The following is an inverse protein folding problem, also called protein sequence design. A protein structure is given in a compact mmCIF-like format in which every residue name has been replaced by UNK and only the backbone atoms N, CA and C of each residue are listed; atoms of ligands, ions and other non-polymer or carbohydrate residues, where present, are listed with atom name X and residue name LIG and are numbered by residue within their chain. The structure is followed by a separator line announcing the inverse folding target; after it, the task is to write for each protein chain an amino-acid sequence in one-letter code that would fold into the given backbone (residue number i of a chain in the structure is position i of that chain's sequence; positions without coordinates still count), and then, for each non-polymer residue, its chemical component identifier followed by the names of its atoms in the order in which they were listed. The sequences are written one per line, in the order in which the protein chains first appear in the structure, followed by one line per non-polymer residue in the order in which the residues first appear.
data_IF_727457120327
#
_entry.id   IF_727457120327
#
_cell.length_a   1.000
_cell.length_b   1.000
_cell.length_c   1.000
_cell.angle_alpha   90.00
_cell.angle_beta   90.00
_cell.angle_gamma   90.00
#
_symmetry.space_group_name_H-M   'P 1'
#
loop_
_entity.id
_entity.type
_entity.pdbx_description
1 polymer ?
#
# COMPACT_ATOMS: atom_id res chain seq x y z
N UNK A 1 -24.25 -19.50 -10.23
CA UNK A 1 -24.65 -18.82 -9.19
C UNK A 1 -23.46 -19.73 -8.01
N UNK A 2 -22.43 -18.99 -7.34
CA UNK A 2 -21.75 -19.99 -6.35
C UNK A 2 -22.05 -19.15 -4.93
N UNK A 3 -21.92 -20.13 -3.78
CA UNK A 3 -22.35 -19.59 -2.83
C UNK A 3 -21.72 -20.78 -1.65
N UNK A 4 -20.64 -19.68 -0.91
CA UNK A 4 -20.09 -20.05 0.04
C UNK A 4 -20.89 -19.79 1.32
N UNK A 5 -21.78 -20.48 1.92
CA UNK A 5 -22.49 -19.90 2.92
C UNK A 5 -21.93 -19.06 4.17
N UNK A 6 -21.22 -20.09 4.69
CA UNK A 6 -20.54 -19.52 5.86
C UNK A 6 -19.20 -20.36 5.94
N UNK A 7 -18.24 -19.49 6.19
CA UNK A 7 -16.95 -20.37 6.83
C UNK A 7 -16.65 -19.90 8.11
N UNK A 8 -16.36 -21.10 9.02
CA UNK A 8 -15.68 -20.60 10.35
C UNK A 8 -15.47 -21.69 10.71
N UNK A 9 -14.22 -20.90 10.95
CA UNK A 9 -12.54 -21.76 11.71
C UNK A 9 -12.64 -21.20 13.01
N UNK A 10 -13.09 -22.28 13.82
CA UNK A 10 -12.54 -21.94 15.62
C UNK A 10 -11.61 -21.46 15.76
N UNK A 11 -10.90 -21.89 15.45
CA UNK A 11 -9.16 -22.22 15.72
C UNK A 11 -8.26 -22.32 14.48
N UNK A 12 -7.24 -21.37 14.00
CA UNK A 12 -6.28 -21.17 13.39
C UNK A 12 -5.02 -20.75 14.11
N UNK A 13 -4.07 -21.71 13.77
CA UNK A 13 -2.73 -21.58 14.23
C UNK A 13 -2.01 -21.24 12.90
N UNK A 14 -0.78 -20.35 13.48
CA UNK A 14 0.07 -19.85 12.46
C UNK A 14 1.32 -20.04 13.27
N UNK A 15 2.03 -21.10 12.77
CA UNK A 15 3.48 -20.91 13.70
C UNK A 15 4.67 -19.96 13.44
N UNK A 16 5.59 -19.96 14.21
CA UNK A 16 6.98 -18.42 13.79
C UNK A 16 7.70 -18.87 12.85
N UNK A 17 7.38 -20.00 11.92
CA UNK A 17 8.27 -19.86 10.49
C UNK A 17 7.17 -19.07 9.65
N UNK A 18 6.19 -18.94 10.15
CA UNK A 18 4.91 -17.84 8.86
C UNK A 18 5.31 -16.67 8.73
N UNK A 19 5.21 -16.49 10.05
CA UNK A 19 4.76 -15.16 10.40
C UNK A 19 5.84 -14.61 11.45
N UNK A 20 6.99 -15.02 12.53
CA UNK A 20 8.11 -14.83 12.71
C UNK A 20 7.91 -14.94 14.55
N UNK A 21 6.44 -15.11 14.67
CA UNK A 21 5.67 -15.60 15.89
C UNK A 21 4.52 -16.60 15.95
N UNK A 22 4.12 -17.35 17.23
CA UNK A 22 2.90 -18.31 16.74
C UNK A 22 2.09 -17.06 16.99
N UNK A 23 0.64 -17.59 16.18
CA UNK A 23 -0.47 -16.75 15.85
C UNK A 23 -1.64 -17.40 16.40
N UNK A 24 -2.79 -17.30 17.32
CA UNK A 24 -3.89 -18.04 17.25
C UNK A 24 -5.00 -17.16 16.75
N UNK A 25 -5.67 -17.28 15.86
CA UNK A 25 -7.17 -16.25 15.79
C UNK A 25 -8.41 -17.65 15.18
N UNK A 26 -10.06 -16.74 15.23
CA UNK A 26 -10.20 -17.39 14.31
C UNK A 26 -10.70 -16.58 13.38
N UNK A 27 -11.06 -17.39 12.32
CA UNK A 27 -11.86 -16.84 10.86
C UNK A 27 -13.15 -17.25 10.66
N UNK A 28 -13.46 -16.09 10.30
CA UNK A 28 -15.23 -16.12 9.48
C UNK A 28 -15.54 -15.37 8.17
N UNK A 29 -16.31 -16.21 7.49
CA UNK A 29 -16.41 -15.44 5.94
C UNK A 29 -17.55 -16.16 5.87
N UNK A 30 -17.92 -15.22 4.54
CA UNK A 30 -19.14 -15.56 3.45
C UNK A 30 -18.77 -15.19 2.26
N UNK A 31 -19.48 -16.19 1.00
CA UNK A 31 -19.27 -15.28 -0.02
C UNK A 31 -20.58 -15.74 -0.73
N UNK A 32 -21.21 -14.84 -1.63
CA UNK A 32 -22.02 -15.34 -2.34
C UNK A 32 -21.84 -14.44 -3.82
N UNK A 33 -22.28 -15.32 -4.77
CA UNK A 33 -22.50 -14.95 -6.17
C UNK A 33 -23.64 -15.06 -7.10
N UNK A 34 -24.13 -14.44 -7.39
CA UNK A 34 -25.55 -14.96 -7.60
C UNK A 34 -26.17 -13.55 -8.66
N UNK A 35 -26.52 -13.97 -9.69
CA UNK A 35 -27.53 -13.50 -10.66
C UNK A 35 -26.84 -11.57 -10.60
N UNK A 36 -25.72 -12.12 -11.32
CA UNK A 36 -24.57 -10.86 -11.32
C UNK A 36 -24.53 -10.58 -10.26
N UNK A 37 -24.85 -10.52 -8.61
CA UNK A 37 -24.55 -9.91 -8.10
C UNK A 37 -23.31 -10.66 -7.29
N UNK A 38 -22.26 -9.76 -6.29
CA UNK A 38 -21.32 -10.91 -5.44
C UNK A 38 -20.70 -9.67 -4.23
N UNK A 39 -20.95 -10.78 -3.55
CA UNK A 39 -21.03 -10.00 -1.84
C UNK A 39 -19.58 -11.20 -1.17
N UNK A 40 -18.77 -10.58 -0.77
CA UNK A 40 -17.61 -11.01 0.08
C UNK A 40 -17.15 -10.79 1.34
N UNK A 41 -17.84 -11.54 2.58
CA UNK A 41 -16.96 -11.22 3.98
C UNK A 41 -15.88 -11.50 4.19
N UNK A 42 -14.75 -10.98 5.48
CA UNK A 42 -14.14 -11.94 5.92
C UNK A 42 -13.43 -11.47 6.99
N UNK A 43 -13.68 -11.96 8.05
CA UNK A 43 -13.42 -11.48 9.86
C UNK A 43 -12.33 -12.56 10.20
N UNK A 44 -11.14 -11.92 10.30
CA UNK A 44 -9.74 -12.27 10.92
C UNK A 44 -9.57 -11.44 12.56
N UNK A 45 -9.69 -12.87 13.65
CA UNK A 45 -9.43 -12.08 14.49
C UNK A 45 -8.95 -12.77 15.40
N UNK A 46 -7.40 -12.23 15.74
CA UNK A 46 -6.22 -12.87 17.00
C UNK A 46 -7.38 -12.82 18.17
N UNK A 47 -7.08 -14.40 19.13
CA UNK A 47 -7.51 -14.99 19.71
C UNK A 47 -6.28 -14.55 21.25
N UNK A 48 -5.26 -14.68 20.98
CA UNK A 48 -4.17 -14.32 21.95
C UNK A 48 -3.45 -12.97 22.23
N UNK A 49 -3.96 -12.02 21.43
CA UNK A 49 -3.93 -10.62 21.26
C UNK A 49 -4.81 -9.75 20.41
N UNK A 50 -5.09 -8.42 20.82
CA UNK A 50 -6.00 -7.80 20.27
C UNK A 50 -5.17 -7.10 19.03
N UNK A 51 -5.79 -8.25 17.74
CA UNK A 51 -5.44 -7.75 16.24
C UNK A 51 -7.29 -8.26 15.47
N UNK A 52 -7.32 -7.02 14.47
CA UNK A 52 -8.07 -8.19 13.90
C UNK A 52 -8.07 -7.40 12.76
N UNK A 53 -8.85 -7.93 11.34
CA UNK A 53 -9.01 -7.47 9.93
C UNK A 53 -10.29 -8.25 9.64
N UNK A 54 -10.95 -7.24 9.13
CA UNK A 54 -12.37 -7.11 8.71
C UNK A 54 -12.31 -6.65 7.37
N UNK A 55 -12.78 -7.78 5.85
CA UNK A 55 -13.04 -7.16 4.61
C UNK A 55 -14.49 -7.56 4.35
N UNK A 56 -14.93 -6.43 3.61
CA UNK A 56 -16.26 -6.32 2.79
C UNK A 56 -16.09 -6.38 1.93
N UNK A 57 -16.65 -7.38 0.78
CA UNK A 57 -16.72 -6.34 -1.24
C UNK A 57 -17.78 -6.70 -1.54
N UNK A 58 -18.49 -5.93 -2.04
CA UNK A 58 -19.80 -5.72 -2.68
C UNK A 58 -19.53 -5.69 -4.35
N UNK A 59 -20.27 -6.85 -5.18
CA UNK A 59 -20.15 -6.28 -6.71
C UNK A 59 -21.84 -6.57 -7.59
N UNK A 60 -22.38 -5.38 -7.86
CA UNK A 60 -23.58 -5.59 -8.39
C UNK A 60 -23.34 -5.19 -10.11
N UNK A 61 -23.20 -6.24 -10.92
CA UNK A 61 -23.01 -5.83 -12.36
C UNK A 61 -24.61 -5.35 -12.96
N UNK A 62 -25.37 -5.32 -12.92
CA UNK A 62 -27.03 -4.27 -13.15
C UNK A 62 -26.41 -2.96 -13.15
N UNK A 63 -25.84 -2.47 -11.97
CA UNK A 63 -25.34 -0.94 -11.53
C UNK A 63 -24.08 -0.69 -12.01
N UNK A 64 -23.27 -2.00 -12.12
CA UNK A 64 -21.65 -1.83 -12.07
C UNK A 64 -21.35 -1.11 -11.23
N UNK A 65 -21.76 -1.56 -9.72
CA UNK A 65 -21.53 -1.04 -8.98
C UNK A 65 -20.45 -1.68 -8.04
N UNK A 66 -19.25 -1.11 -7.39
CA UNK A 66 -17.96 -1.96 -6.62
C UNK A 66 -18.09 -1.19 -5.44
N UNK A 67 -18.43 -2.21 -4.42
CA UNK A 67 -17.62 -1.63 -2.66
C UNK A 67 -16.40 -2.36 -2.12
N UNK A 68 -15.93 -1.32 -1.39
CA UNK A 68 -14.90 -2.42 -0.72
C UNK A 68 -14.54 -1.32 0.64
N UNK A 69 -14.66 -2.35 1.83
CA UNK A 69 -14.52 -1.81 2.86
C UNK A 69 -13.26 -2.70 4.23
N UNK A 70 -12.02 -2.50 4.06
CA UNK A 70 -10.92 -3.30 4.38
C UNK A 70 -10.85 -2.54 5.79
N UNK A 71 -10.66 -3.23 7.25
CA UNK A 71 -10.21 -2.37 8.51
C UNK A 71 -9.08 -3.75 8.63
N UNK A 72 -8.12 -3.36 9.12
CA UNK A 72 -7.13 -3.75 9.99
C UNK A 72 -6.86 -3.27 10.93
N UNK A 73 -6.23 -3.76 12.06
CA UNK A 73 -6.61 -3.05 13.57
C UNK A 73 -5.26 -4.30 14.39
N UNK A 74 -4.34 -2.94 14.64
CA UNK A 74 -3.14 -3.89 15.72
C UNK A 74 -3.16 -3.19 16.99
N UNK A 75 -3.04 -3.70 18.34
CA UNK A 75 -2.76 -2.98 19.42
C UNK A 75 -1.13 -3.22 19.52
N UNK A 76 -0.65 -1.99 20.50
CA UNK A 76 0.64 -2.11 20.80
C UNK A 76 1.61 -3.25 20.85
N UNK A 77 2.86 -3.75 19.87
CA UNK A 77 3.34 -4.78 20.55
C UNK A 77 2.74 -5.66 19.38
N UNK A 78 2.16 -5.24 18.38
CA UNK A 78 1.46 -6.02 17.31
C UNK A 78 2.56 -6.56 16.09
N UNK A 79 2.40 -7.34 15.03
CA UNK A 79 3.61 -8.20 14.45
C UNK A 79 3.86 -7.08 13.19
N UNK A 80 2.91 -6.04 12.97
CA UNK A 80 3.35 -5.61 11.61
C UNK A 80 3.95 -4.31 12.41
N UNK A 81 3.81 -3.78 13.51
CA UNK A 81 4.80 -2.68 13.92
C UNK A 81 6.30 -3.12 14.65
N UNK A 82 6.58 -4.38 14.90
CA UNK A 82 7.69 -4.90 15.34
C UNK A 82 8.54 -5.83 13.85
N UNK A 83 7.74 -5.76 12.88
CA UNK A 83 8.44 -6.47 11.32
C UNK A 83 8.52 -5.14 11.41
N UNK A 84 7.72 -4.14 10.57
CA UNK A 84 8.53 -2.68 10.13
C UNK A 84 9.79 -2.14 11.20
N UNK A 85 9.55 -2.50 12.21
CA UNK A 85 10.88 -1.92 13.11
C UNK A 85 10.68 -0.56 13.61
N UNK A 86 9.25 -0.31 13.48
CA UNK A 86 8.45 0.89 14.42
C UNK A 86 8.83 1.53 16.12
N UNK A 87 9.58 2.16 15.61
CA UNK A 87 9.35 2.47 17.48
C UNK A 87 8.40 2.56 18.43
N UNK A 88 8.77 2.24 19.41
CA UNK A 88 7.43 2.03 20.59
C UNK A 88 6.68 0.89 20.19
N UNK A 89 6.57 0.64 18.79
CA UNK A 89 5.51 -0.56 18.28
C UNK A 89 4.27 0.15 18.60
N UNK A 90 3.35 0.83 18.09
CA UNK A 90 2.45 2.00 18.55
C UNK A 90 1.30 1.32 17.93
N UNK A 91 0.01 0.78 18.38
CA UNK A 91 -0.90 0.48 17.96
C UNK A 91 -1.41 1.12 16.72
N UNK A 92 -1.57 -0.14 15.41
CA UNK A 92 -1.90 0.17 14.03
C UNK A 92 -3.19 0.16 13.75
N UNK A 93 -4.02 1.11 12.71
CA UNK A 93 -4.94 0.86 12.11
C UNK A 93 -5.06 1.42 10.76
N UNK A 94 -5.09 0.50 10.04
CA UNK A 94 -4.98 0.46 8.50
C UNK A 94 -6.91 0.61 8.00
N UNK A 95 -7.40 1.42 7.33
CA UNK A 95 -8.73 1.74 6.74
C UNK A 95 -8.53 1.78 5.58
N UNK A 96 -9.07 1.28 4.51
CA UNK A 96 -9.21 1.72 3.38
C UNK A 96 -11.16 0.99 2.83
N UNK A 97 -11.70 2.13 2.36
CA UNK A 97 -13.03 2.49 1.82
C UNK A 97 -13.11 2.82 0.46
N UNK A 98 -14.58 2.30 0.00
CA UNK A 98 -14.80 2.92 -1.29
C UNK A 98 -15.77 2.22 -1.99
N UNK A 99 -16.34 3.03 -2.27
CA UNK A 99 -17.66 3.01 -3.24
C UNK A 99 -17.88 3.59 -4.44
N UNK A 100 -18.29 2.47 -5.94
CA UNK A 100 -18.28 3.38 -6.90
C UNK A 100 -18.55 3.10 -8.47
N UNK A 101 -18.96 2.96 -9.19
CA UNK A 101 -18.87 2.18 -10.52
C UNK A 101 -17.36 1.51 -11.07
N UNK A 102 -17.76 0.55 -11.57
CA UNK A 102 -16.42 -0.26 -11.79
C UNK A 102 -15.24 0.49 -12.78
N UNK A 103 -16.04 1.12 -13.49
CA UNK A 103 -15.08 1.85 -15.04
C UNK A 103 -14.43 2.91 -13.95
N UNK A 104 -15.14 3.89 -12.71
CA UNK A 104 -14.64 5.30 -11.87
C UNK A 104 -14.47 4.52 -10.28
N UNK A 105 -13.87 3.79 -10.00
CA UNK A 105 -13.86 3.30 -8.33
C UNK A 105 -13.11 4.10 -7.98
N UNK A 106 -13.47 4.62 -6.73
CA UNK A 106 -12.33 5.71 -5.70
C UNK A 106 -12.62 4.94 -4.05
N UNK A 107 -11.04 5.03 -3.62
CA UNK A 107 -10.91 4.28 -2.17
C UNK A 107 -10.79 5.19 -1.72
N UNK A 108 -10.69 5.55 -0.39
CA UNK A 108 -10.03 6.81 0.70
C UNK A 108 -9.30 5.78 1.65
N UNK A 109 -7.64 5.78 1.66
CA UNK A 109 -6.62 4.95 2.70
C UNK A 109 -6.86 5.63 3.59
N UNK A 110 -6.24 5.37 4.68
CA UNK A 110 -6.08 5.97 6.12
C UNK A 110 -5.06 4.74 6.77
N UNK A 111 -4.11 5.40 7.21
CA UNK A 111 -3.66 4.82 8.05
C UNK A 111 -3.21 5.68 9.49
N UNK A 112 -3.37 5.00 10.70
CA UNK A 112 -3.10 6.09 12.09
C UNK A 112 -2.33 4.87 12.99
N UNK A 113 -1.67 5.82 13.94
CA UNK A 113 -0.60 5.12 14.88
C UNK A 113 -1.32 5.60 16.38
N UNK A 114 -1.35 4.97 17.12
CA UNK A 114 -2.02 5.52 18.81
C UNK A 114 -3.18 6.45 18.06
N UNK A 115 -4.34 6.06 17.50
CA UNK A 115 -5.23 6.94 17.18
C UNK A 115 -4.99 8.32 16.51
N UNK A 116 -3.93 8.61 16.28
CA UNK A 116 -3.10 9.28 14.90
C UNK A 116 -3.15 9.50 14.10
N UNK A 117 -3.54 10.15 13.29
CA UNK A 117 -3.35 9.71 11.62
C UNK A 117 -2.18 10.56 10.86
N UNK A 118 -1.24 9.70 10.04
CA UNK A 118 0.30 9.20 9.28
C UNK A 118 0.14 9.14 8.09
N UNK A 119 -0.87 8.66 7.54
CA UNK A 119 -1.04 8.41 5.87
C UNK A 119 -2.72 8.54 5.73
N UNK A 120 -2.99 9.41 4.63
CA UNK A 120 -4.52 9.49 4.01
C UNK A 120 -4.45 9.74 2.85
N UNK A 121 -5.06 9.29 1.99
CA UNK A 121 -5.53 9.95 0.64
C UNK A 121 -6.44 8.76 -0.19
N UNK A 122 -6.55 9.59 -1.62
CA UNK A 122 -7.16 9.01 -2.48
C UNK A 122 -6.80 8.11 -3.69
N UNK A 123 -7.44 6.36 -3.86
CA UNK A 123 -6.60 5.80 -4.87
C UNK A 123 -7.94 5.73 -6.09
N UNK A 124 -7.82 5.86 -6.97
CA UNK A 124 -8.79 5.70 -8.28
C UNK A 124 -8.86 4.62 -9.13
N UNK A 125 -9.72 4.08 -9.87
CA UNK A 125 -9.72 2.79 -10.49
C UNK A 125 -10.18 3.05 -11.84
N UNK A 126 -9.45 3.74 -13.07
CA UNK A 126 -10.32 4.20 -14.04
C UNK A 126 -10.28 3.23 -14.99
N UNK A 127 -11.41 2.12 -15.11
CA UNK A 127 -11.57 1.18 -16.53
C UNK A 127 -12.38 1.75 -17.94
N UNK A 128 -11.54 1.42 -18.74
CA UNK A 128 -12.34 2.02 -20.19
C UNK A 128 -12.75 0.70 -20.69
N UNK A 129 -13.97 1.11 -21.34
CA UNK A 129 -14.62 -0.89 -22.20
C UNK A 129 -13.73 -0.81 -23.35
N UNK A 130 -13.49 0.10 -23.82
CA UNK A 130 -12.23 -0.37 -24.82
C UNK A 130 -11.18 -0.54 -24.69
N UNK A 131 -10.52 -0.75 -23.30
CA UNK A 131 -9.71 -0.89 -22.96
C UNK A 131 -9.22 -2.01 -22.37
N UNK A 132 -8.38 -3.01 -22.42
CA UNK A 132 -7.88 -4.05 -20.76
C UNK A 132 -7.27 -3.73 -19.90
N UNK A 133 -6.50 -2.52 -19.80
CA UNK A 133 -5.99 -2.25 -19.13
C UNK A 133 -7.17 -1.09 -18.04
N UNK A 134 -6.50 -1.13 -16.87
CA UNK A 134 -7.13 -0.42 -15.85
C UNK A 134 -5.97 0.65 -15.14
N UNK A 135 -6.59 1.88 -15.53
CA UNK A 135 -5.35 3.05 -14.85
C UNK A 135 -5.86 3.11 -13.13
N UNK A 136 -4.79 3.57 -12.73
CA UNK A 136 -4.79 3.90 -11.53
C UNK A 136 -4.46 5.73 -11.18
N UNK A 137 -4.37 5.97 -10.25
CA UNK A 137 -4.10 7.17 -9.89
C UNK A 137 -4.38 7.34 -8.28
N UNK A 138 -3.37 7.68 -7.50
CA UNK A 138 -3.22 7.76 -6.03
C UNK A 138 -2.33 9.04 -5.50
N UNK A 139 -2.74 9.31 -4.70
CA UNK A 139 -2.62 10.55 -4.22
C UNK A 139 -2.54 10.62 -2.43
N UNK A 140 -1.66 10.29 -1.85
CA UNK A 140 -1.15 10.00 -0.57
C UNK A 140 -0.71 11.14 -0.09
N UNK A 141 -0.69 11.48 1.46
CA UNK A 141 -0.15 12.09 2.23
C UNK A 141 0.14 11.99 3.62
N UNK A 142 0.97 12.82 4.74
CA UNK A 142 1.12 12.22 6.03
C UNK A 142 2.07 12.82 6.61
N UNK A 143 1.89 12.51 8.12
CA UNK A 143 3.08 12.83 8.99
C UNK A 143 3.96 11.42 9.21
N UNK A 144 4.80 10.95 8.24
CA UNK A 144 5.06 9.89 8.64
C UNK A 144 6.34 9.60 9.24
N UNK A 145 6.94 10.55 10.06
CA UNK A 145 7.94 10.60 10.91
C UNK A 145 7.59 10.12 12.64
N UNK A 146 6.50 9.92 13.06
CA UNK A 146 6.32 9.10 14.31
C UNK A 146 6.84 7.85 14.30
N UNK A 147 6.48 7.30 13.21
CA UNK A 147 6.67 5.94 12.21
C UNK A 147 8.21 5.96 12.52
N UNK A 148 8.75 6.27 12.56
CA UNK A 148 10.49 6.16 12.00
C UNK A 148 11.44 6.32 13.31
N UNK A 149 12.39 5.74 13.00
CA UNK A 149 13.57 6.30 14.24
C UNK A 149 13.69 7.84 14.53
N UNK A 150 14.25 7.90 15.70
CA UNK A 150 14.60 9.52 16.01
C UNK A 150 15.26 9.97 14.98
N UNK A 151 16.52 9.34 14.59
CA UNK A 151 17.52 9.60 13.36
C UNK A 151 17.08 10.49 12.54
N UNK A 152 15.54 9.41 11.83
CA UNK A 152 15.47 9.80 10.45
C UNK A 152 14.55 10.65 10.12
N UNK A 153 13.95 10.99 10.94
CA UNK A 153 13.10 12.08 11.33
C UNK A 153 12.85 13.32 10.45
N UNK A 154 13.98 13.87 10.69
CA UNK A 154 14.46 15.23 9.61
C UNK A 154 14.74 14.79 8.28
N UNK A 155 14.77 13.80 8.10
CA UNK A 155 14.91 13.03 6.33
C UNK A 155 13.66 13.53 6.10
N UNK A 156 12.46 12.66 6.82
CA UNK A 156 10.82 12.77 6.45
C UNK A 156 10.32 13.92 6.28
N UNK A 157 10.69 14.74 7.76
CA UNK A 157 9.98 15.54 8.15
C UNK A 157 8.49 15.51 8.22
N UNK A 158 7.75 16.59 8.33
CA UNK A 158 6.44 16.65 9.25
C UNK A 158 5.48 15.95 7.86
N UNK A 159 5.66 16.28 6.96
CA UNK A 159 4.87 15.90 5.49
C UNK A 159 5.92 15.18 4.73
N UNK A 160 4.55 13.48 4.28
CA UNK A 160 5.31 13.52 3.40
C UNK A 160 4.47 13.03 2.25
N UNK A 161 4.57 13.14 1.01
CA UNK A 161 3.73 13.67 -0.04
C UNK A 161 3.92 12.14 -1.49
N UNK A 162 2.97 11.15 -1.28
CA UNK A 162 3.11 10.39 -2.94
C UNK A 162 2.31 10.58 -3.59
N UNK A 163 2.29 10.45 -4.99
CA UNK A 163 1.88 10.45 -6.00
C UNK A 163 2.06 9.98 -7.19
N UNK A 164 1.44 9.11 -7.62
CA UNK A 164 1.61 7.94 -8.48
C UNK A 164 0.48 8.10 -9.45
N UNK A 165 0.56 7.93 -11.13
CA UNK A 165 -0.07 7.42 -11.78
C UNK A 165 0.33 6.43 -12.86
N UNK A 166 -0.61 5.83 -13.49
CA UNK A 166 -0.16 4.62 -14.37
C UNK A 166 -1.16 3.50 -14.73
N UNK A 167 -0.79 2.46 -15.23
CA UNK A 167 -1.71 1.23 -15.85
C UNK A 167 -1.69 -0.14 -15.94
N UNK A 168 -2.48 -1.02 -15.55
CA UNK A 168 -1.99 -2.31 -15.77
C UNK A 168 -3.15 -2.63 -16.60
N UNK A 169 -2.44 -3.58 -17.89
CA UNK A 169 -3.27 -4.24 -18.43
C UNK A 169 -3.60 -5.49 -18.17
N UNK A 170 -4.05 -6.59 -18.91
CA UNK A 170 -5.10 -7.99 -18.44
C UNK A 170 -4.01 -8.69 -18.84
N UNK A 171 -2.87 -8.66 -19.27
CA UNK A 171 -1.55 -9.30 -19.99
C UNK A 171 -0.60 -8.91 -18.95
N UNK A 172 -0.75 -8.54 -17.84
CA UNK A 172 0.00 -8.17 -16.81
C UNK A 172 1.67 -6.72 -16.91
N UNK A 173 1.17 -6.36 -17.66
CA UNK A 173 1.79 -5.60 -18.49
C UNK A 173 1.85 -3.87 -17.12
N UNK A 174 2.94 -3.81 -16.33
CA UNK A 174 2.44 -2.38 -15.71
C UNK A 174 2.93 -1.11 -16.24
N UNK A 175 2.06 -0.34 -16.22
CA UNK A 175 2.78 1.07 -16.39
C UNK A 175 2.94 2.11 -15.48
N UNK A 176 3.88 2.52 -15.22
CA UNK A 176 3.84 3.95 -14.12
C UNK A 176 4.48 5.09 -14.77
N UNK A 177 3.20 5.69 -15.25
CA UNK A 177 3.58 7.03 -16.39
C UNK A 177 3.95 8.16 -15.53
N UNK A 178 3.50 8.88 -13.78
CA UNK A 178 4.09 9.38 -13.23
C UNK A 178 4.37 8.69 -11.93
N UNK A 179 5.74 9.04 -11.21
CA UNK A 179 5.97 8.97 -9.56
C UNK A 179 6.10 10.39 -9.39
N UNK A 180 5.94 10.48 -8.12
CA UNK A 180 6.21 11.82 -7.89
C UNK A 180 6.37 11.27 -5.66
N UNK A 181 7.22 11.68 -5.04
CA UNK A 181 7.18 11.18 -3.78
C UNK A 181 7.97 12.08 -3.39
N UNK A 182 7.25 13.33 -2.59
CA UNK A 182 8.06 14.47 -1.48
C UNK A 182 8.05 14.13 0.08
N UNK A 183 9.40 14.18 0.34
CA UNK A 183 9.32 14.67 2.37
C UNK A 183 10.54 16.02 2.40
N UNK A 184 10.92 15.67 3.64
CA UNK A 184 11.50 17.52 4.42
C UNK A 184 12.76 17.32 2.96
N UNK A 185 13.42 16.13 2.85
CA UNK A 185 14.27 16.20 2.42
C UNK A 185 15.28 15.37 1.12
N UNK A 186 13.70 14.61 0.90
CA UNK A 186 13.64 13.81 -0.39
C UNK A 186 12.69 14.17 -1.15
N UNK A 187 12.86 14.42 -2.41
CA UNK A 187 12.03 14.55 -3.92
C UNK A 187 12.42 12.89 -4.67
N UNK A 188 12.00 12.69 -5.57
CA UNK A 188 12.02 11.54 -6.18
C UNK A 188 10.67 11.39 -7.62
N UNK A 189 11.31 11.72 -8.38
CA UNK A 189 10.66 11.74 -9.47
C UNK A 189 10.65 10.57 -10.53
N UNK A 190 9.91 10.10 -11.13
CA UNK A 190 9.92 9.06 -12.52
C UNK A 190 8.89 7.94 -13.07
N UNK A 191 9.57 7.57 -13.77
CA UNK A 191 8.58 6.54 -14.64
C UNK A 191 8.99 5.24 -14.79
N UNK A 192 8.03 4.31 -15.39
CA UNK A 192 8.24 2.76 -15.32
C UNK A 192 7.23 2.02 -16.41
N UNK A 193 8.49 1.00 -16.96
CA UNK A 193 7.73 -0.01 -17.69
C UNK A 193 7.98 -0.98 -17.41
N UNK A 194 7.05 -1.98 -17.37
CA UNK A 194 7.59 -3.48 -16.90
C UNK A 194 6.82 -4.34 -17.64
N UNK A 195 7.30 -4.97 -17.60
CA UNK A 195 6.80 -6.40 -18.78
C UNK A 195 6.49 -7.31 -17.72
N UNK A 196 5.58 -8.66 -18.43
CA UNK A 196 4.88 -9.63 -17.56
C UNK A 196 6.18 -10.33 -17.14
N UNK A 197 6.15 -11.02 -15.98
CA UNK A 197 7.10 -11.49 -14.96
C UNK A 197 7.92 -10.78 -14.39
N UNK A 198 7.77 -9.31 -14.28
CA UNK A 198 8.10 -8.36 -13.11
C UNK A 198 9.34 -7.70 -14.19
N UNK A 199 9.87 -8.30 -15.66
CA UNK A 199 10.91 -7.47 -15.91
C UNK A 199 10.86 -6.07 -16.58
N UNK A 200 11.80 -5.46 -16.06
CA UNK A 200 11.55 -3.93 -16.64
C UNK A 200 12.50 -3.66 -18.16
N UNK A 201 11.31 -3.24 -18.94
CA UNK A 201 11.40 -2.52 -20.36
C UNK A 201 12.12 -1.33 -20.38
N UNK A 202 11.87 -0.31 -19.18
CA UNK A 202 12.15 1.18 -19.51
C UNK A 202 12.40 1.55 -18.21
N UNK A 203 12.93 2.38 -17.20
CA UNK A 203 12.22 3.22 -16.30
C UNK A 203 13.65 4.66 -16.38
N UNK A 204 12.80 5.55 -16.02
CA UNK A 204 13.76 6.83 -15.26
C UNK A 204 13.28 7.04 -13.73
N UNK A 205 14.10 7.31 -13.30
CA UNK A 205 14.26 7.87 -11.67
C UNK A 205 15.38 8.90 -11.38
N UNK A 206 14.61 10.29 -11.00
CA UNK A 206 15.31 11.40 -10.71
C UNK A 206 15.05 11.51 -9.25
N UNK A 207 16.12 11.64 -8.34
CA UNK A 207 16.01 12.06 -6.74
C UNK A 207 17.23 13.01 -6.54
N UNK A 208 16.50 14.43 -5.82
CA UNK A 208 17.41 14.84 -5.17
C UNK A 208 17.27 14.62 -3.50
N UNK A 209 18.18 14.45 -3.46
CA UNK A 209 18.19 14.41 -1.84
C UNK A 209 18.98 15.84 -0.78
N UNK A 210 18.18 16.82 -0.32
CA UNK A 210 18.71 18.13 0.16
C UNK A 210 17.66 18.03 1.09
N UNK A 211 18.54 18.81 2.26
CA UNK A 211 17.82 19.58 3.39
C UNK A 211 18.03 20.61 3.67
N UNK A 212 16.88 22.04 3.73
CA UNK A 212 17.29 23.30 4.01
C UNK A 212 18.04 23.39 5.95
N UNK A 213 19.09 24.01 5.89
CA UNK A 213 19.78 23.75 7.01
C UNK A 213 20.71 23.13 7.34
N UNK A 214 21.43 22.10 6.05
CA UNK A 214 22.76 21.31 6.52
C UNK A 214 22.25 19.70 6.22
N UNK A 215 22.86 19.47 6.81
CA UNK A 215 23.58 17.70 6.10
C UNK A 215 22.40 16.68 6.83
N UNK A 216 22.05 16.15 5.90
CA UNK A 216 20.86 15.12 6.63
C UNK A 216 21.37 13.81 6.52
N UNK A 217 20.97 12.87 7.66
CA UNK A 217 21.62 11.42 7.93
C UNK A 217 20.59 10.76 6.87
N UNK A 218 21.15 9.67 5.46
CA UNK A 218 20.51 9.14 4.89
C UNK A 218 19.61 7.86 5.60
N UNK A 219 18.66 7.84 5.21
CA UNK A 219 18.04 5.85 5.82
C UNK A 219 18.41 4.86 5.32
N UNK A 220 19.54 4.82 5.31
CA UNK A 220 20.13 3.38 4.19
C UNK A 220 20.93 2.54 5.60
N UNK A 221 21.37 1.16 5.06
CA UNK A 221 21.61 0.24 6.01
C UNK A 221 23.18 0.55 5.53
N UNK A 222 23.68 0.52 6.58
CA UNK A 222 25.43 0.64 6.84
C UNK A 222 26.02 1.90 7.79
N UNK A 223 27.32 2.34 7.84
CA UNK A 223 27.58 3.16 8.04
C UNK A 223 26.78 4.72 8.23
N UNK A 224 26.55 5.39 9.19
CA UNK A 224 25.86 6.69 9.20
C UNK A 224 26.18 7.69 7.90
N UNK A 225 25.60 8.06 6.87
CA UNK A 225 26.11 8.69 5.95
C UNK A 225 24.89 10.00 5.76
N UNK A 226 25.90 11.27 6.28
CA UNK A 226 25.47 12.26 5.61
C UNK A 226 25.70 12.97 4.79
N UNK A 227 24.58 13.80 4.16
CA UNK A 227 25.08 14.56 2.91
C UNK A 227 24.49 15.71 2.78
N UNK A 228 24.92 16.81 2.61
CA UNK A 228 24.57 18.10 2.43
C UNK A 228 23.60 18.41 0.62
N UNK A 229 23.96 17.94 0.06
CA UNK A 229 22.79 17.30 -1.23
C UNK A 229 23.83 15.97 -2.23
N UNK A 230 22.30 15.52 -2.56
CA UNK A 230 23.03 14.63 -3.35
C UNK A 230 21.90 14.40 -4.81
N UNK A 231 22.32 14.17 -5.54
CA UNK A 231 21.16 14.27 -7.04
C UNK A 231 21.57 13.15 -7.85
N UNK A 232 20.62 11.61 -8.15
CA UNK A 232 20.63 10.71 -8.27
C UNK A 232 19.95 10.51 -9.83
N UNK A 233 20.70 9.97 -10.86
CA UNK A 233 19.59 9.82 -12.27
C UNK A 233 19.48 8.26 -12.27
N UNK A 234 18.56 7.85 -12.76
CA UNK A 234 18.87 6.09 -12.91
C UNK A 234 18.02 6.06 -14.32
N UNK A 235 18.57 5.78 -15.70
CA UNK A 235 17.83 5.07 -16.15
C UNK A 235 18.50 3.84 -17.12
N UNK A 236 17.14 3.01 -17.42
CA UNK A 236 17.30 1.87 -17.96
C UNK A 236 16.28 2.03 -19.56
N UNK A 237 17.00 1.55 -20.40
CA UNK A 237 15.79 1.11 -21.37
C UNK A 237 16.26 0.04 -22.52
N UNK A 238 15.30 -1.11 -22.05
CA UNK A 238 15.82 -2.35 -22.74
C UNK A 238 16.36 -2.39 -24.24
N UNK A 239 15.69 -1.36 -25.04
CA UNK A 239 15.92 -1.31 -26.86
C UNK A 239 17.32 -0.94 -26.93
N UNK A 240 18.18 -0.20 -25.85
CA UNK A 240 19.62 0.31 -26.28
C UNK A 240 20.33 -0.32 -25.60
N UNK A 241 19.99 -1.56 -25.39
CA UNK A 241 21.09 -2.32 -24.57
C UNK A 241 21.75 -3.60 -25.32
N UNK A 242 20.76 -3.38 -26.77
CA UNK A 242 21.13 -4.93 -26.99
C UNK A 242 21.77 -4.08 -28.81
N UNK A 243 22.46 -3.09 -28.58
CA UNK A 243 23.55 -2.03 -29.59
C UNK A 243 24.81 -1.84 -29.17
#
# INVERSE_FOLDING_TARGET
SVRLGKLDVKKLTLGAPVIGEELAATLGGSLRIADGEGEAKLDLKRTDKDAEISLTASFANGTRQLGLDLLMREAKGGIIARKLGIPGQPALTLALAGTGPLDNFGATLRLSSDGSDRLSGKIQLLTSPDSDATRFVTDLSGDLAPLLPAQYRAFFGSTTALKAEGSSGGDCRFNLDTLSLESAALKVNGSAEILPGGIPKRFNLETLVELQGGAVLLPITGPETYVDRAEITLAYDQTKSDG
#
